data_IF_939515518345
#
_entry.id   IF_939515518345
#
_cell.length_a   1.000
_cell.length_b   1.000
_cell.length_c   1.000
_cell.angle_alpha   90.00
_cell.angle_beta   90.00
_cell.angle_gamma   90.00
#
_symmetry.space_group_name_H-M   'P 1'
#
loop_
_entity.id
_entity.type
_entity.pdbx_description
1 polymer ?
#
# COMPACT_ATOMS: atom_id res chain seq x y z
N UNK A 1 -6.01 5.09 36.79
CA UNK A 1 -6.21 4.65 36.66
C UNK A 1 -5.94 4.61 35.21
N UNK A 2 -5.71 5.12 35.12
CA UNK A 2 -5.58 4.46 33.99
C UNK A 2 -5.22 4.31 33.40
N UNK A 3 -4.27 3.34 33.43
CA UNK A 3 -3.47 2.87 32.78
C UNK A 3 -3.88 1.86 31.49
N UNK A 4 -4.23 1.51 31.97
CA UNK A 4 -5.04 0.94 30.97
C UNK A 4 -4.87 0.99 30.01
N UNK A 5 -4.95 1.99 29.56
CA UNK A 5 -4.10 2.61 28.02
C UNK A 5 -3.15 1.92 27.63
N UNK A 6 -2.44 1.47 27.98
CA UNK A 6 -1.13 0.74 27.76
C UNK A 6 -1.88 -0.72 27.67
N UNK A 7 -2.70 -0.84 27.71
CA UNK A 7 -3.09 -2.70 27.40
C UNK A 7 -3.41 -2.22 25.94
N UNK A 8 -3.86 -0.80 25.11
CA UNK A 8 -4.49 -1.37 24.22
C UNK A 8 -3.32 -0.64 22.92
N UNK A 9 -2.15 -1.28 23.08
CA UNK A 9 -1.43 -1.02 22.43
C UNK A 9 -1.75 -1.62 21.14
N UNK A 10 -1.65 -0.96 19.90
CA UNK A 10 -1.99 -1.62 18.20
C UNK A 10 -0.96 -2.48 17.60
N UNK A 11 -1.17 -3.23 17.28
CA UNK A 11 -0.02 -4.38 16.82
C UNK A 11 -0.16 -3.95 15.33
N UNK A 12 1.52 -3.40 14.91
CA UNK A 12 1.78 -3.13 13.89
C UNK A 12 2.18 -4.42 13.27
N UNK A 13 1.74 -4.54 11.97
CA UNK A 13 2.36 -6.02 11.14
C UNK A 13 2.82 -5.51 9.96
N UNK A 14 4.36 -5.90 9.57
CA UNK A 14 5.05 -5.69 8.21
C UNK A 14 4.17 -6.37 7.04
N UNK A 15 3.99 -5.27 5.84
CA UNK A 15 3.37 -5.95 4.66
C UNK A 15 3.86 -6.15 4.17
N UNK A 16 3.84 -6.70 2.69
CA UNK A 16 4.75 -6.42 1.43
C UNK A 16 3.68 -6.06 0.44
N UNK A 17 3.90 -5.28 -0.38
CA UNK A 17 3.27 -4.87 -1.58
C UNK A 17 4.14 -4.79 -2.90
N UNK A 18 3.65 -5.79 -3.86
CA UNK A 18 4.80 -6.45 -4.94
C UNK A 18 3.70 -5.56 -6.41
N UNK A 19 4.47 -5.07 -7.47
CA UNK A 19 4.01 -4.93 -8.65
C UNK A 19 5.08 -5.11 -9.42
N UNK A 20 4.54 -6.41 -10.59
CA UNK A 20 5.26 -6.92 -11.68
C UNK A 20 5.28 -5.70 -12.77
N UNK A 21 6.40 -5.17 -13.31
CA UNK A 21 6.57 -4.75 -14.68
C UNK A 21 7.77 -4.45 -15.17
N UNK A 22 8.32 -5.44 -16.33
CA UNK A 22 9.33 -5.33 -16.87
C UNK A 22 10.05 -3.76 -17.23
N UNK A 23 9.78 -3.15 -17.98
CA UNK A 23 9.86 -2.13 -18.42
C UNK A 23 9.84 -0.96 -17.62
N UNK A 24 9.35 -0.51 -16.28
CA UNK A 24 9.30 1.06 -15.38
C UNK A 24 11.00 0.87 -14.79
N UNK A 25 10.96 2.45 -14.84
CA UNK A 25 12.10 3.01 -13.85
C UNK A 25 11.69 3.63 -12.51
N UNK A 26 10.38 3.49 -11.98
CA UNK A 26 10.15 4.12 -11.33
C UNK A 26 8.52 3.15 -10.73
N UNK A 27 8.45 2.79 -9.50
CA UNK A 27 7.58 2.40 -9.09
C UNK A 27 7.04 2.74 -7.77
N UNK A 28 6.20 3.32 -7.22
CA UNK A 28 5.77 4.08 -6.16
C UNK A 28 4.80 3.43 -5.29
N UNK A 29 4.80 3.27 -4.16
CA UNK A 29 3.31 2.76 -3.58
C UNK A 29 2.60 3.92 -2.92
N UNK A 30 1.36 3.97 -3.15
CA UNK A 30 0.86 5.13 -2.82
C UNK A 30 -0.85 4.70 -2.35
N UNK A 31 -1.20 5.42 -1.02
CA UNK A 31 -2.38 5.04 -0.34
C UNK A 31 -2.34 5.80 0.75
N UNK A 32 -3.49 4.84 1.87
CA UNK A 32 -3.86 5.86 2.65
C UNK A 32 -2.86 5.73 3.87
N UNK A 33 -2.06 4.38 4.24
CA UNK A 33 -0.92 4.53 5.06
C UNK A 33 0.31 5.45 4.94
N UNK A 34 -0.06 6.42 4.04
CA UNK A 34 1.12 7.19 3.63
C UNK A 34 0.64 8.69 3.04
N UNK A 35 -0.71 8.73 3.77
CA UNK A 35 -1.81 9.90 3.14
C UNK A 35 -1.39 10.29 1.53
N UNK A 36 -1.66 8.97 0.93
CA UNK A 36 -1.47 9.35 -0.75
C UNK A 36 -0.27 10.51 -1.37
N UNK A 37 1.09 10.57 -0.72
CA UNK A 37 2.19 10.89 -0.74
C UNK A 37 3.10 10.25 -1.74
N UNK A 38 3.15 11.16 -2.68
CA UNK A 38 3.38 10.32 -3.99
C UNK A 38 5.32 10.11 -3.97
N UNK A 39 5.85 10.73 -3.01
CA UNK A 39 6.87 10.33 -2.82
C UNK A 39 7.22 9.46 -1.55
N UNK A 40 6.71 9.14 -0.80
CA UNK A 40 7.31 8.09 0.24
C UNK A 40 7.52 6.99 0.20
N UNK A 41 6.98 6.34 -0.63
CA UNK A 41 7.20 4.87 -0.30
C UNK A 41 7.77 4.24 -1.91
N UNK A 42 8.94 5.22 -2.13
CA UNK A 42 9.42 4.17 -3.78
C UNK A 42 9.43 2.49 -3.39
N UNK A 43 9.32 1.88 -4.68
CA UNK A 43 9.69 0.64 -4.46
C UNK A 43 10.81 0.17 -5.02
N UNK A 44 11.17 -0.74 -4.66
CA UNK A 44 12.52 -1.70 -5.25
C UNK A 44 12.69 -2.42 -6.19
N UNK A 45 13.21 -2.63 -7.13
CA UNK A 45 13.19 -3.23 -8.34
C UNK A 45 14.03 -4.78 -7.44
N UNK A 46 13.68 -5.93 -8.07
CA UNK A 46 14.79 -7.41 -7.87
C UNK A 46 15.37 -7.21 -9.02
N UNK A 47 15.40 -6.39 -9.84
CA UNK A 47 15.71 -6.87 -11.66
C UNK A 47 15.55 -7.76 -12.48
N UNK A 48 14.38 -8.58 -11.90
CA UNK A 48 13.77 -9.09 -12.95
C UNK A 48 12.32 -8.97 -13.21
N UNK A 49 12.11 -7.77 -12.81
CA UNK A 49 10.42 -6.85 -13.26
C UNK A 49 9.17 -6.58 -11.98
N UNK A 50 10.00 -7.60 -10.69
CA UNK A 50 9.44 -7.62 -9.19
C UNK A 50 9.77 -6.06 -8.68
N UNK A 51 9.12 -5.58 -8.70
CA UNK A 51 8.75 -4.04 -7.65
C UNK A 51 8.35 -4.50 -6.16
N UNK A 52 8.81 -4.41 -5.11
CA UNK A 52 8.46 -4.73 -3.91
C UNK A 52 8.86 -3.24 -2.90
N UNK A 53 7.93 -3.19 -1.87
CA UNK A 53 7.99 -2.71 -0.63
C UNK A 53 7.16 -2.98 0.16
N UNK A 54 7.54 -3.05 1.71
CA UNK A 54 7.22 -3.30 2.76
C UNK A 54 6.64 -1.93 3.51
N UNK A 55 5.39 -2.58 4.30
CA UNK A 55 5.24 -1.09 5.20
C UNK A 55 4.89 -1.82 6.48
N UNK A 56 4.71 -0.90 7.28
CA UNK A 56 4.71 -1.22 8.90
C UNK A 56 3.52 -0.81 9.48
N UNK A 57 2.25 -1.25 9.44
CA UNK A 57 1.02 -0.40 9.46
C UNK A 57 0.37 -1.45 10.94
N UNK A 58 -0.94 -0.73 11.41
CA UNK A 58 -1.84 -1.39 12.33
C UNK A 58 -2.79 -1.83 11.38
N UNK A 59 -3.40 -2.54 12.35
CA UNK A 59 -4.70 -3.35 11.48
C UNK A 59 -5.77 -2.05 10.71
N UNK A 60 -6.49 -2.57 9.81
CA UNK A 60 -7.56 -1.81 9.20
C UNK A 60 -7.60 -2.21 8.27
N UNK A 61 -8.26 -1.16 6.95
CA UNK A 61 -8.97 -1.23 5.51
C UNK A 61 -8.09 0.20 5.21
N UNK A 62 -7.30 -0.45 4.28
CA UNK A 62 -6.10 0.22 3.55
C UNK A 62 -7.15 0.76 1.72
N UNK A 63 -7.19 1.88 1.79
CA UNK A 63 -7.11 1.83 -0.30
C UNK A 63 -5.74 2.45 -0.59
N UNK A 64 -5.01 1.69 -1.75
CA UNK A 64 -3.82 2.18 -2.33
C UNK A 64 -3.73 2.00 -3.95
N UNK A 65 -2.83 2.35 -4.68
CA UNK A 65 -2.35 2.31 -6.02
C UNK A 65 -1.44 2.53 -6.28
N UNK A 66 -0.73 1.82 -7.05
CA UNK A 66 0.87 2.21 -7.69
C UNK A 66 1.10 3.13 -8.99
N UNK A 67 1.93 4.07 -8.85
CA UNK A 67 2.50 5.27 -9.51
C UNK A 67 3.56 4.58 -10.12
N UNK A 68 3.29 4.33 -11.41
CA UNK A 68 4.47 3.92 -12.42
C UNK A 68 5.00 4.46 -13.28
N UNK A 69 5.65 5.07 -13.50
CA UNK A 69 6.80 5.97 -14.15
C UNK A 69 5.60 7.28 -14.59
N UNK A 70 4.72 7.50 -13.66
CA UNK A 70 4.18 9.02 -13.55
C UNK A 70 2.34 8.44 -14.01
N UNK A 71 1.95 7.15 -14.04
CA UNK A 71 0.99 6.94 -14.25
C UNK A 71 0.03 5.80 -13.57
N UNK A 72 -0.81 6.13 -12.94
CA UNK A 72 -1.69 5.76 -11.99
C UNK A 72 -1.96 3.83 -12.11
N UNK A 73 -1.78 2.91 -11.71
CA UNK A 73 -2.25 2.11 -11.87
C UNK A 73 -2.84 1.38 -10.75
N UNK A 74 -3.56 0.05 -11.38
CA UNK A 74 -4.28 -0.77 -10.35
C UNK A 74 -3.27 -1.70 -9.87
N UNK A 75 -3.80 -2.24 -8.82
CA UNK A 75 -2.87 -3.69 -8.48
C UNK A 75 -3.73 -5.15 -9.04
N UNK A 76 -2.59 -5.88 -10.10
CA UNK A 76 -3.28 -6.84 -11.38
C UNK A 76 -3.90 -7.82 -10.01
N UNK A 77 -2.91 -8.23 -9.27
CA UNK A 77 -2.95 -9.27 -8.21
C UNK A 77 -4.28 -8.93 -6.99
N UNK A 78 -4.74 -8.19 -7.40
CA UNK A 78 -6.10 -7.81 -6.11
C UNK A 78 -7.16 -7.29 -7.02
N UNK A 79 -8.47 -8.14 -6.93
CA UNK A 79 -9.33 -7.76 -7.24
C UNK A 79 -10.49 -6.99 -6.42
N UNK A 80 -9.99 -6.33 -5.34
CA UNK A 80 -10.79 -5.59 -4.54
C UNK A 80 -10.35 -4.27 -5.05
N UNK A 81 -11.48 -3.94 -5.05
CA UNK A 81 -11.32 -1.81 -5.55
C UNK A 81 -12.90 -1.25 -4.76
N UNK A 82 -12.22 0.06 -5.14
CA UNK A 82 -12.97 1.00 -4.84
C UNK A 82 -13.66 2.07 -5.31
N UNK A 83 -14.32 2.75 -5.66
CA UNK A 83 -14.64 4.06 -6.77
C UNK A 83 -14.23 4.75 -5.58
N UNK A 84 -12.98 5.75 -6.39
CA UNK A 84 -12.84 6.86 -5.83
C UNK A 84 -13.15 8.26 -6.41
N UNK A 85 -13.18 9.64 -5.86
CA UNK A 85 -13.67 10.64 -6.09
C UNK A 85 -13.62 11.26 -7.49
N UNK A 86 -12.37 10.30 -7.95
CA UNK A 86 -12.05 10.81 -9.39
C UNK A 86 -12.68 10.21 -10.79
N UNK A 87 -13.41 9.16 -10.18
CA UNK A 87 -14.05 8.97 -11.58
C UNK A 87 -13.01 7.24 -11.67
N UNK A 88 -11.77 6.89 -11.12
CA UNK A 88 -11.27 5.56 -10.96
C UNK A 88 -11.16 5.00 -9.85
N UNK A 89 -10.68 3.46 -10.03
CA UNK A 89 -10.71 2.60 -8.89
C UNK A 89 -9.38 2.55 -8.11
N UNK A 90 -9.32 2.74 -6.66
CA UNK A 90 -8.45 2.21 -6.05
C UNK A 90 -8.28 0.92 -5.66
N UNK A 91 -7.19 -0.01 -4.95
CA UNK A 91 -7.43 -1.22 -4.75
C UNK A 91 -7.57 -1.11 -3.43
N UNK A 92 -8.16 -1.83 -2.62
CA UNK A 92 -8.45 -2.43 -1.23
C UNK A 92 -8.00 -3.63 -0.73
N UNK A 93 -7.23 -3.45 0.69
CA UNK A 93 -6.33 -4.28 1.59
C UNK A 93 -7.17 -3.98 3.16
N UNK A 94 -7.65 -5.35 3.26
CA UNK A 94 -7.75 -5.32 4.92
C UNK A 94 -6.94 -5.84 5.51
N UNK A 95 -6.20 -5.53 6.42
CA UNK A 95 -5.27 -6.07 7.55
C UNK A 95 -6.13 -6.38 9.23
N UNK A 96 -6.27 -7.70 8.86
CA UNK A 96 -6.73 -7.86 10.31
C UNK A 96 -6.47 -8.23 11.46
N UNK A 97 -6.50 -7.45 13.00
CA UNK A 97 -5.89 -7.80 13.82
C UNK A 97 -5.08 -8.70 14.67
N UNK A 98 -5.68 -10.23 14.64
CA UNK A 98 -5.63 -11.09 15.52
C UNK A 98 -4.05 -11.43 15.87
#
# INVERSE_FOLDING_TARGET
MTKIKSKQKIKRRRVTFSFETSDAKEVILIGDFNHWNTKKHPMKSNGNGMWNKSVVIPPGRYEYKFLVDGQWEEDPQNDQTCLNGFGTYNNVFNLTGS
#
